data_IF_203960438544
#
_entry.id   IF_203960438544
#
_cell.length_a   1.000
_cell.length_b   1.000
_cell.length_c   1.000
_cell.angle_alpha   90.00
_cell.angle_beta   90.00
_cell.angle_gamma   90.00
#
_symmetry.space_group_name_H-M   'P 1'
#
loop_
_entity.id
_entity.type
_entity.pdbx_description
1 polymer ?
#
# COMPACT_ATOMS: atom_id res chain seq x y z
N UNK A 1 1.28 2.36 15.28
CA UNK A 1 0.17 2.31 15.12
C UNK A 1 -1.07 2.76 16.43
N UNK A 2 -1.53 3.30 15.91
CA UNK A 2 -2.92 3.82 16.67
C UNK A 2 -3.63 2.10 17.71
N UNK A 3 -4.20 2.70 18.86
CA UNK A 3 -4.53 1.27 19.84
C UNK A 3 -5.92 0.91 18.83
N UNK A 4 -5.63 -0.68 19.45
CA UNK A 4 -6.67 -1.12 18.48
C UNK A 4 -7.73 -1.87 18.98
N UNK A 5 -7.70 -1.84 20.41
CA UNK A 5 -8.65 -2.25 21.17
C UNK A 5 -10.29 -1.65 20.84
N UNK A 6 -9.89 -0.27 20.69
CA UNK A 6 -11.69 0.04 20.69
C UNK A 6 -11.33 0.97 19.62
N UNK A 7 -10.61 0.80 18.64
CA UNK A 7 -11.02 1.16 17.08
C UNK A 7 -11.04 0.04 15.91
N UNK A 8 -12.23 -0.10 15.23
CA UNK A 8 -12.86 -0.55 14.34
C UNK A 8 -11.98 -0.98 13.45
N UNK A 9 -11.47 0.57 12.71
CA UNK A 9 -10.74 0.75 11.97
C UNK A 9 -9.22 0.39 12.00
N UNK A 10 -8.53 0.51 12.97
CA UNK A 10 -6.92 0.13 13.04
C UNK A 10 -6.89 -0.87 13.54
N UNK A 11 -8.02 -1.87 14.05
CA UNK A 11 -7.88 -3.49 13.84
C UNK A 11 -8.06 -3.98 11.91
N UNK A 12 -8.85 -2.74 11.49
CA UNK A 12 -8.86 -3.50 10.21
C UNK A 12 -7.50 -2.73 9.30
N UNK A 13 -6.60 -1.99 9.73
CA UNK A 13 -5.40 -1.77 9.36
C UNK A 13 -4.33 -2.80 9.44
N UNK A 14 -4.51 -3.38 11.09
CA UNK A 14 -3.42 -3.93 11.63
C UNK A 14 -3.73 -5.51 10.80
N UNK A 15 -4.98 -6.28 10.70
CA UNK A 15 -5.32 -7.23 9.70
C UNK A 15 -4.62 -6.91 8.24
N UNK A 16 -5.28 -5.74 7.35
CA UNK A 16 -3.98 -5.58 6.18
C UNK A 16 -2.78 -5.14 6.25
N UNK A 17 -1.88 -4.82 7.20
CA UNK A 17 -0.35 -4.91 7.59
C UNK A 17 -0.38 -6.45 7.59
N UNK A 18 -1.00 -7.04 8.48
CA UNK A 18 -0.65 -8.64 8.75
C UNK A 18 -0.74 -9.18 7.29
N UNK A 19 -1.94 -9.24 6.47
CA UNK A 19 -2.28 -9.20 4.99
C UNK A 19 -0.90 -9.34 4.41
N UNK A 20 -0.45 -8.07 4.15
CA UNK A 20 0.49 -7.51 3.60
C UNK A 20 1.61 -7.88 3.46
N UNK A 21 1.94 -7.98 4.75
CA UNK A 21 3.51 -8.69 5.36
C UNK A 21 3.36 -9.90 4.86
N UNK A 22 2.44 -10.91 4.70
CA UNK A 22 2.75 -12.29 4.09
C UNK A 22 2.75 -12.20 3.10
N UNK A 23 1.96 -11.44 1.93
CA UNK A 23 2.34 -11.51 0.41
C UNK A 23 3.74 -11.05 0.14
N UNK A 24 4.16 -10.30 0.70
CA UNK A 24 5.98 -9.16 0.78
C UNK A 24 6.51 -10.21 1.27
N UNK A 25 6.24 -11.10 1.82
CA UNK A 25 7.86 -12.28 2.58
C UNK A 25 7.78 -13.05 1.06
N UNK A 26 6.44 -13.81 0.78
CA UNK A 26 6.54 -14.37 -0.66
C UNK A 26 7.11 -13.36 -1.84
N UNK A 27 7.34 -12.58 -1.71
CA UNK A 27 8.01 -11.73 -3.00
C UNK A 27 9.35 -11.58 -2.61
N UNK A 28 9.96 -12.10 -0.94
CA UNK A 28 11.30 -11.87 -0.88
C UNK A 28 11.33 -10.51 -0.11
N UNK A 29 10.33 -9.98 0.22
CA UNK A 29 10.63 -8.94 1.28
C UNK A 29 11.13 -8.84 2.52
N UNK A 30 11.43 -8.03 3.40
CA UNK A 30 11.66 -8.36 4.77
C UNK A 30 10.73 -7.33 5.17
N UNK A 31 10.03 -7.94 6.38
CA UNK A 31 9.06 -7.21 7.44
C UNK A 31 9.50 -5.60 7.55
N UNK A 32 8.57 -4.70 7.09
CA UNK A 32 9.13 -3.13 7.59
C UNK A 32 9.34 -3.20 8.97
N UNK A 33 8.19 -3.65 10.24
CA UNK A 33 8.12 -3.58 11.04
C UNK A 33 8.70 -3.79 12.17
N UNK A 34 10.02 -4.83 11.45
CA UNK A 34 11.33 -4.70 12.12
C UNK A 34 12.63 -3.52 11.47
N UNK A 35 12.21 -2.90 10.96
CA UNK A 35 13.04 -1.61 10.42
C UNK A 35 13.26 -1.98 9.20
N UNK A 36 13.96 -0.92 8.74
CA UNK A 36 15.37 -1.06 7.31
C UNK A 36 16.44 -0.91 7.55
N UNK A 37 17.64 -1.47 6.71
CA UNK A 37 18.34 -0.50 6.89
C UNK A 37 18.94 0.47 6.18
N UNK A 38 17.74 0.98 5.17
CA UNK A 38 17.93 2.41 4.59
C UNK A 38 16.25 3.06 4.51
N UNK A 39 16.22 4.15 4.33
CA UNK A 39 14.73 4.58 3.99
C UNK A 39 13.83 3.69 3.08
N UNK A 40 12.51 3.06 3.01
CA UNK A 40 12.12 2.07 2.53
C UNK A 40 10.54 2.53 2.66
N UNK A 41 9.65 2.97 1.71
CA UNK A 41 8.48 3.14 1.18
C UNK A 41 8.08 1.93 0.35
N UNK A 42 6.83 1.24 1.03
CA UNK A 42 5.93 0.50 -0.29
C UNK A 42 4.51 0.97 -0.28
N UNK A 43 4.17 1.38 -1.31
CA UNK A 43 2.65 2.18 -1.26
C UNK A 43 2.07 0.60 -2.00
N UNK A 44 1.18 0.07 -1.76
CA UNK A 44 0.09 -0.86 -2.15
C UNK A 44 -0.93 -0.21 -2.70
N UNK A 45 -1.60 -0.18 -4.13
CA UNK A 45 -2.51 0.21 -4.60
C UNK A 45 -3.61 -1.08 -4.74
N UNK A 46 -4.66 -0.82 -4.81
CA UNK A 46 -5.93 -2.19 -5.18
C UNK A 46 -7.18 -1.68 -5.56
N UNK A 47 -7.27 -2.13 -6.56
CA UNK A 47 -8.97 -1.38 -7.20
C UNK A 47 -9.56 -2.95 -6.49
N UNK A 48 -11.07 -2.64 -6.41
CA UNK A 48 -12.32 -3.88 -6.08
C UNK A 48 -11.78 -4.82 -7.37
N UNK A 49 -11.91 -4.31 -8.47
CA UNK A 49 -12.12 -4.91 -9.59
C UNK A 49 -11.35 -5.75 -10.28
N UNK A 50 -10.11 -5.23 -9.77
CA UNK A 50 -8.65 -5.71 -10.30
C UNK A 50 -8.31 -7.24 -9.99
N UNK A 51 -7.79 -7.92 -10.56
CA UNK A 51 -7.46 -9.52 -10.43
C UNK A 51 -5.87 -9.59 -10.23
N UNK A 52 -4.89 -7.87 -9.75
CA UNK A 52 -4.07 -7.76 -9.90
C UNK A 52 -3.77 -6.70 -8.35
N UNK A 53 -2.66 -6.67 -7.71
CA UNK A 53 -2.38 -5.65 -6.85
C UNK A 53 -1.03 -5.00 -7.37
N UNK A 54 -1.10 -3.49 -7.26
CA UNK A 54 0.18 -3.28 -8.03
C UNK A 54 0.82 -2.70 -6.62
N UNK A 55 2.34 -3.03 -6.22
CA UNK A 55 3.34 -2.09 -5.31
C UNK A 55 4.38 -1.44 -5.71
N UNK A 56 4.15 -0.43 -5.14
CA UNK A 56 5.47 0.32 -5.48
C UNK A 56 6.57 0.46 -4.11
N UNK A 57 7.70 0.42 -4.64
CA UNK A 57 8.37 0.25 -3.46
C UNK A 57 9.81 1.38 -3.89
N UNK A 58 9.87 2.47 -3.17
CA UNK A 58 11.00 3.75 -2.94
C UNK A 58 12.05 2.88 -1.75
N UNK A 59 12.97 2.81 -2.44
CA UNK A 59 14.53 2.76 -1.35
C UNK A 59 15.39 3.42 -1.87
N UNK A 60 16.02 4.38 -0.48
CA UNK A 60 17.32 5.20 -0.25
C UNK A 60 18.17 3.73 0.09
N UNK A 61 19.29 3.99 -1.04
CA UNK A 61 20.43 3.70 -0.02
C UNK A 61 21.34 4.25 -0.61
N UNK A 62 22.33 4.96 0.33
CA UNK A 62 23.42 5.15 0.03
C UNK A 62 23.77 6.34 -0.92
N UNK A 63 22.73 7.11 -0.75
CA UNK A 63 22.02 8.23 -1.26
C UNK A 63 21.44 8.22 -2.86
N UNK A 64 21.46 7.07 -2.98
CA UNK A 64 20.94 6.63 -4.64
C UNK A 64 19.82 5.36 -3.98
N UNK A 65 18.49 6.58 -4.94
CA UNK A 65 17.06 5.81 -4.52
C UNK A 65 16.22 5.53 -5.60
N UNK A 66 16.09 4.35 -5.46
CA UNK A 66 15.77 3.36 -6.92
C UNK A 66 13.64 3.02 -6.09
N UNK A 67 13.17 2.77 -7.46
CA UNK A 67 12.08 2.78 -7.43
C UNK A 67 11.57 1.37 -8.30
N UNK A 68 10.78 0.83 -7.97
CA UNK A 68 10.48 -0.50 -8.06
C UNK A 68 8.73 -0.58 -8.30
N UNK A 69 8.07 -0.69 -9.34
CA UNK A 69 6.86 -1.27 -9.66
C UNK A 69 6.49 -2.51 -9.88
N UNK A 70 5.82 -3.12 -9.57
CA UNK A 70 5.59 -4.48 -9.03
C UNK A 70 3.62 -4.80 -9.51
N UNK A 71 3.33 -5.45 -10.39
CA UNK A 71 2.43 -6.28 -10.82
C UNK A 71 2.62 -7.30 -10.05
N UNK A 72 1.36 -7.42 -8.85
CA UNK A 72 1.58 -8.72 -7.95
C UNK A 72 0.10 -9.66 -8.21
N UNK A 73 0.08 -10.96 -8.75
CA UNK A 73 -1.57 -11.58 -9.25
C UNK A 73 -1.58 -12.74 -7.66
N UNK A 74 -2.32 -12.65 -7.45
CA UNK A 74 -2.85 -13.31 -6.28
C UNK A 74 -3.45 -14.83 -6.56
N UNK A 75 -2.81 -15.99 -6.04
CA UNK A 75 -3.52 -16.95 -6.31
C UNK A 75 -5.16 -17.15 -6.04
N UNK A 76 -5.92 -16.98 -7.19
CA UNK A 76 -7.47 -17.65 -6.51
C UNK A 76 -7.93 -18.78 -6.03
N UNK A 77 -8.90 -18.38 -5.13
CA UNK A 77 -9.85 -19.63 -4.75
C UNK A 77 -10.74 -20.01 -6.38
N UNK A 78 -9.95 -21.38 -6.19
CA UNK A 78 -11.13 -22.03 -7.00
C UNK A 78 -11.79 -22.96 -6.56
N UNK A 79 -12.52 -24.06 -6.92
CA UNK A 79 -13.51 -24.78 -6.11
C UNK A 79 -12.89 -26.19 -5.85
N UNK A 80 -11.80 -26.19 -6.32
CA UNK A 80 -10.92 -27.36 -6.91
C UNK A 80 -10.17 -27.16 -5.43
N UNK A 81 -9.93 -26.04 -5.05
CA UNK A 81 -8.69 -25.69 -4.09
C UNK A 81 -9.48 -25.87 -2.70
N UNK A 82 -10.99 -25.31 -2.76
CA UNK A 82 -11.70 -25.36 -1.60
C UNK A 82 -11.98 -26.83 -1.39
N UNK A 83 -11.58 -27.73 -2.12
CA UNK A 83 -12.45 -29.31 -1.80
C UNK A 83 -11.25 -30.05 -1.43
N UNK A 84 -9.50 -29.22 -1.72
CA UNK A 84 -8.57 -30.31 -1.55
C UNK A 84 -7.91 -29.28 0.09
N UNK A 85 -8.22 -28.04 0.35
CA UNK A 85 -8.20 -27.17 0.96
C UNK A 85 -8.64 -26.70 1.68
N UNK A 86 -9.92 -26.88 2.34
CA UNK A 86 -11.59 -25.86 2.65
C UNK A 86 -11.09 -25.23 3.99
N UNK A 87 -9.99 -25.23 4.80
CA UNK A 87 -9.91 -24.50 5.81
C UNK A 87 -8.57 -22.94 4.65
N UNK A 88 -8.41 -23.39 3.61
CA UNK A 88 -7.73 -21.65 2.68
C UNK A 88 -8.57 -20.96 2.35
N UNK A 89 -8.89 -19.66 2.95
CA UNK A 89 -9.10 -18.09 2.88
C UNK A 89 -8.20 -17.89 1.96
N UNK A 90 -8.13 -16.84 0.98
CA UNK A 90 -7.33 -16.26 0.48
C UNK A 90 -7.20 -14.79 0.80
N UNK A 91 -8.42 -14.35 2.07
CA UNK A 91 -7.98 -12.82 2.63
C UNK A 91 -7.15 -13.77 4.22
N UNK A 92 -7.32 -14.83 4.81
CA UNK A 92 -6.47 -14.89 5.58
C UNK A 92 -5.46 -15.39 5.75
N UNK A 93 -4.97 -16.43 4.47
CA UNK A 93 -3.70 -16.86 4.10
C UNK A 93 -3.70 -16.01 2.74
N UNK A 94 -3.04 -15.41 2.08
CA UNK A 94 -3.03 -14.78 1.03
C UNK A 94 -1.85 -15.34 0.39
N UNK A 95 -1.72 -15.90 -0.98
CA UNK A 95 -1.06 -16.69 -2.04
C UNK A 95 -0.69 -15.57 -3.19
N UNK A 96 0.92 -15.65 -3.49
CA UNK A 96 1.25 -14.65 -4.80
C UNK A 96 1.27 -15.57 -5.53
N UNK A 97 0.90 -15.25 -6.53
CA UNK A 97 0.88 -16.43 -8.24
C UNK A 97 1.90 -16.35 -8.80
N UNK A 98 1.34 -15.09 -9.40
CA UNK A 98 3.13 -15.00 -10.43
C UNK A 98 3.95 -13.03 -10.04
N UNK A 99 4.25 -12.62 -10.33
CA UNK A 99 4.82 -11.28 -10.02
C UNK A 99 5.08 -10.89 -11.30
N UNK A 100 5.43 -9.40 -11.51
CA UNK A 100 5.56 -8.68 -12.78
C UNK A 100 6.42 -7.62 -12.02
N UNK A 101 7.82 -7.48 -12.37
CA UNK A 101 8.34 -6.49 -12.01
C UNK A 101 9.22 -5.77 -12.57
N UNK A 102 9.60 -4.09 -12.80
CA UNK A 102 10.43 -3.16 -13.22
C UNK A 102 10.87 -2.19 -12.05
N UNK A 103 12.68 -2.14 -12.23
CA UNK A 103 12.79 -1.07 -11.74
C UNK A 103 14.14 0.23 -11.90
N UNK A 104 13.74 0.90 -11.76
CA UNK A 104 14.71 2.04 -11.98
C UNK A 104 15.69 2.85 -10.88
N UNK A 105 16.58 3.45 -11.53
CA UNK A 105 17.29 4.56 -10.53
C UNK A 105 16.35 5.65 -10.49
N UNK A 106 15.66 6.20 -9.79
CA UNK A 106 15.59 7.74 -9.76
C UNK A 106 16.39 9.07 -9.94
N UNK A 107 17.10 9.62 -11.15
CA UNK A 107 17.18 10.84 -11.31
C UNK A 107 16.95 12.02 -9.96
N UNK A 108 17.64 12.71 -9.42
CA UNK A 108 17.63 13.89 -8.57
C UNK A 108 16.14 14.40 -8.78
N UNK A 109 16.41 15.08 -9.65
CA UNK A 109 14.54 16.27 -10.02
C UNK A 109 13.17 14.86 -9.68
N UNK A 110 13.44 14.01 -10.32
CA UNK A 110 12.34 12.67 -9.33
C UNK A 110 12.34 12.53 -8.08
N UNK A 111 13.62 12.13 -7.67
CA UNK A 111 13.70 12.22 -5.71
C UNK A 111 12.86 13.10 -5.19
N UNK A 112 13.72 14.13 -5.47
CA UNK A 112 13.05 15.59 -4.47
C UNK A 112 11.20 15.64 -4.98
N UNK A 113 10.95 15.22 -5.44
CA UNK A 113 9.41 15.38 -6.12
C UNK A 113 8.39 14.66 -5.15
N UNK A 114 9.14 13.52 -5.15
CA UNK A 114 8.65 12.11 -3.59
C UNK A 114 8.35 12.90 -2.26
N UNK A 115 9.36 13.62 -1.93
CA UNK A 115 9.11 14.08 -0.35
C UNK A 115 9.29 13.28 0.60
N UNK A 116 10.27 12.62 0.45
CA UNK A 116 10.26 10.81 1.36
C UNK A 116 10.36 11.51 3.39
N UNK A 117 10.44 12.85 3.73
CA UNK A 117 10.12 13.25 5.41
C UNK A 117 8.81 13.95 4.98
N UNK A 118 7.87 13.68 4.25
CA UNK A 118 6.76 14.33 4.15
C UNK A 118 5.54 13.33 4.80
N UNK A 119 6.08 12.03 4.29
CA UNK A 119 5.14 10.50 4.19
C UNK A 119 4.94 10.32 6.04
N UNK A 120 5.62 10.92 6.95
CA UNK A 120 5.54 10.79 7.98
C UNK A 120 4.38 11.31 9.22
N UNK A 121 4.42 12.57 8.59
CA UNK A 121 3.57 13.45 8.54
C UNK A 121 1.94 13.02 8.05
N UNK A 122 1.59 12.22 7.24
CA UNK A 122 0.46 11.57 6.71
C UNK A 122 -0.43 10.54 7.74
N UNK A 123 -1.71 11.10 8.08
CA UNK A 123 -2.87 10.52 9.05
C UNK A 123 -3.25 9.25 8.42
N UNK A 124 -2.95 8.07 8.70
CA UNK A 124 -3.98 6.95 8.61
C UNK A 124 -5.22 7.20 8.64
N UNK A 125 -6.18 6.35 8.49
CA UNK A 125 -7.87 6.69 8.01
C UNK A 125 -8.09 6.82 9.94
N UNK A 126 -7.81 5.64 10.15
CA UNK A 126 -7.76 4.85 11.94
C UNK A 126 -7.24 6.31 12.18
N UNK A 127 -6.78 6.97 12.46
CA UNK A 127 -6.29 8.15 13.33
C UNK A 127 -7.08 9.47 13.06
N UNK A 128 -7.90 9.29 11.79
CA UNK A 128 -9.20 10.03 11.91
C UNK A 128 -10.52 10.45 12.48
N UNK A 129 -10.84 11.30 13.08
CA UNK A 129 -12.31 11.37 12.65
C UNK A 129 -13.91 11.30 12.36
N UNK A 130 -14.09 9.87 11.40
CA UNK A 130 -14.53 10.32 10.70
C UNK A 130 -16.42 9.41 11.11
N UNK A 131 -17.08 9.66 10.40
CA UNK A 131 -18.39 9.45 10.88
C UNK A 131 -18.88 7.76 10.56
N UNK A 132 -19.29 7.31 11.39
CA UNK A 132 -19.60 6.13 11.25
C UNK A 132 -20.79 5.32 9.80
N UNK A 133 -21.50 6.55 9.38
CA UNK A 133 -21.91 6.23 8.32
C UNK A 133 -21.33 6.16 6.87
N UNK A 134 -20.03 6.62 7.01
CA UNK A 134 -19.06 6.24 5.59
C UNK A 134 -19.02 4.60 5.42
N UNK A 135 -19.73 4.07 4.65
CA UNK A 135 -19.85 3.06 4.32
C UNK A 135 -18.89 3.19 2.49
N UNK A 136 -18.27 2.34 2.19
CA UNK A 136 -17.83 1.81 0.57
C UNK A 136 -17.77 0.59 0.50
N UNK A 137 -18.49 -0.20 -0.50
CA UNK A 137 -18.37 -1.43 -0.75
C UNK A 137 -17.13 -1.79 -1.95
N UNK A 138 -16.81 -0.65 -2.95
CA UNK A 138 -16.51 -0.93 -4.25
C UNK A 138 -15.43 0.53 -4.12
N UNK A 139 -13.91 0.70 -4.21
CA UNK A 139 -13.39 1.40 -4.70
C UNK A 139 -11.69 1.14 -4.93
N UNK A 140 -11.08 2.50 -5.55
CA UNK A 140 -9.77 2.18 -4.34
C UNK A 140 -9.38 2.49 -3.51
N UNK A 141 -8.26 1.22 -2.90
CA UNK A 141 -7.53 1.41 -1.42
C UNK A 141 -5.94 1.33 -1.70
N UNK A 142 -5.31 1.94 -0.77
CA UNK A 142 -3.88 2.36 -0.58
C UNK A 142 -3.55 1.85 0.58
N UNK A 143 -2.78 1.01 0.86
CA UNK A 143 -1.60 1.05 1.86
C UNK A 143 -0.58 1.22 1.79
N UNK A 144 0.34 1.77 2.74
CA UNK A 144 1.88 2.53 2.84
C UNK A 144 2.40 2.57 3.74
N UNK A 145 3.44 1.61 3.99
CA UNK A 145 4.50 1.59 4.36
C UNK A 145 5.61 1.84 4.53
N UNK A 146 5.84 2.73 5.73
CA UNK A 146 7.43 3.69 5.76
C UNK A 146 8.00 2.93 6.88
N UNK A 147 9.49 3.01 6.82
CA UNK A 147 10.54 2.30 7.32
C UNK A 147 11.95 3.08 7.50
N UNK A 148 12.63 3.30 8.26
CA UNK A 148 13.38 3.72 8.25
C UNK A 148 14.55 2.37 9.54
N UNK A 149 15.94 2.55 9.46
CA UNK A 149 16.60 2.35 11.08
C UNK A 149 16.07 2.04 11.84
N UNK A 150 14.86 3.39 12.17
CA UNK A 150 14.98 3.76 13.91
C UNK A 150 13.29 3.84 14.25
N UNK A 151 12.56 3.41 12.83
CA UNK A 151 11.23 3.65 13.18
C UNK A 151 10.38 2.95 11.77
N UNK A 152 8.81 3.06 11.98
CA UNK A 152 8.20 1.94 11.34
C UNK A 152 6.58 2.56 11.22
N UNK A 153 6.04 3.05 9.91
CA UNK A 153 4.86 4.09 10.09
C UNK A 153 3.76 2.85 8.99
N UNK A 154 2.51 2.55 9.44
CA UNK A 154 1.54 1.78 8.27
C UNK A 154 0.49 3.33 8.40
N UNK A 155 0.10 3.26 7.07
CA UNK A 155 -1.14 4.63 6.57
C UNK A 155 -2.02 3.70 5.48
N UNK A 156 -3.68 3.19 6.04
CA UNK A 156 -3.99 2.85 4.87
C UNK A 156 -5.65 3.77 4.93
N UNK A 157 -6.27 3.94 3.61
CA UNK A 157 -7.37 4.30 3.45
C UNK A 157 -7.82 3.54 2.82
N UNK A 158 -9.19 2.85 2.67
CA UNK A 158 -10.17 2.50 1.51
C UNK A 158 -10.64 3.61 1.00
N UNK A 159 -11.12 3.58 0.10
CA UNK A 159 -12.01 5.10 -0.21
C UNK A 159 -11.41 6.14 -0.44
N UNK A 160 -10.52 6.80 -0.02
CA UNK A 160 -9.63 7.89 0.20
C UNK A 160 -10.57 8.96 -0.75
N UNK A 161 -10.69 8.93 -2.00
CA UNK A 161 -11.53 9.39 -3.05
C UNK A 161 -13.21 10.31 -2.70
N UNK A 162 -13.71 8.90 -2.06
CA UNK A 162 -15.35 8.64 -1.65
C UNK A 162 -15.09 9.59 -0.21
N UNK A 163 -13.99 9.32 0.44
CA UNK A 163 -14.16 10.03 2.07
C UNK A 163 -13.97 11.48 1.86
N UNK A 164 -12.94 11.77 0.47
CA UNK A 164 -12.89 13.37 0.86
C UNK A 164 -13.66 14.09 0.06
N UNK A 165 -14.57 13.23 -1.09
CA UNK A 165 -15.87 14.11 -1.49
C UNK A 165 -16.73 14.54 -0.44
N UNK A 166 -16.93 13.25 0.81
CA UNK A 166 -17.95 13.42 1.73
C UNK A 166 -17.70 14.77 3.31
N UNK A 167 -16.21 14.55 3.08
CA UNK A 167 -15.58 15.48 4.50
C UNK A 167 -14.69 16.62 4.15
N UNK A 168 -14.52 16.54 2.56
CA UNK A 168 -13.16 17.32 2.40
C UNK A 168 -12.48 17.46 3.66
N UNK A 169 -11.57 16.49 4.14
CA UNK A 169 -10.32 16.74 5.09
C UNK A 169 -9.12 16.67 4.25
N UNK A 170 -8.56 17.63 4.79
CA UNK A 170 -6.81 18.22 4.07
C UNK A 170 -6.23 17.11 4.47
N UNK A 171 -6.35 16.05 5.07
CA UNK A 171 -5.23 15.01 5.50
C UNK A 171 -5.73 13.69 4.33
N UNK A 172 -7.07 13.25 4.07
CA UNK A 172 -7.20 12.59 3.11
C UNK A 172 -6.47 13.06 1.74
N UNK A 173 -6.84 14.66 1.23
CA UNK A 173 -6.17 15.22 0.08
C UNK A 173 -4.69 15.32 0.16
N UNK A 174 -4.32 15.38 1.11
CA UNK A 174 -2.82 15.04 1.15
C UNK A 174 -2.32 13.83 1.11
N UNK A 175 -2.80 12.78 1.88
CA UNK A 175 -2.37 11.73 1.13
C UNK A 175 -2.55 10.79 -0.01
N UNK A 176 -3.82 11.27 -0.43
CA UNK A 176 -4.38 10.91 -2.41
C UNK A 176 -3.50 11.62 -3.14
N UNK A 177 -2.44 13.14 -2.68
CA UNK A 177 -1.26 13.90 -3.87
C UNK A 177 -0.12 13.36 -3.55
N UNK A 178 0.04 12.11 -1.68
CA UNK A 178 1.55 11.88 -2.07
C UNK A 178 1.36 10.38 -3.09
N UNK A 179 -0.06 9.38 -2.29
CA UNK A 179 0.18 8.53 -3.68
C UNK A 179 0.74 8.79 -5.19
N UNK A 180 -0.46 9.63 -5.49
CA UNK A 180 -0.22 10.16 -6.86
C UNK A 180 1.25 10.36 -7.67
N UNK A 181 2.05 11.40 -6.66
CA UNK A 181 2.66 11.18 -6.81
C UNK A 181 3.95 10.16 -6.92
N UNK A 182 3.75 9.02 -5.94
CA UNK A 182 4.72 7.74 -6.42
C UNK A 182 4.28 7.29 -7.36
N UNK A 183 2.90 6.87 -7.76
CA UNK A 183 2.45 6.68 -8.93
C UNK A 183 2.63 6.79 -10.17
N UNK A 184 3.04 8.34 -10.12
CA UNK A 184 2.82 9.11 -11.39
C UNK A 184 4.42 9.00 -11.96
N UNK A 185 5.17 8.80 -11.00
CA UNK A 185 6.84 8.23 -11.01
C UNK A 185 6.89 6.81 -12.17
N UNK A 186 6.08 6.13 -11.73
CA UNK A 186 5.49 4.87 -12.67
C UNK A 186 5.26 4.75 -14.15
N UNK A 187 4.43 5.61 -14.19
CA UNK A 187 3.41 6.50 -15.19
C UNK A 187 4.10 6.98 -15.85
N UNK A 188 5.02 7.86 -15.29
CA UNK A 188 5.77 9.15 -16.79
C UNK A 188 6.82 7.96 -17.27
N UNK A 189 6.92 6.72 -16.72
CA UNK A 189 7.98 5.76 -17.41
C UNK A 189 7.01 4.54 -18.74
N UNK A 190 5.76 4.93 -18.86
CA UNK A 190 4.86 4.08 -19.69
C UNK A 190 4.77 2.63 -18.75
N UNK A 191 4.79 1.96 -17.74
CA UNK A 191 4.68 1.08 -16.88
C UNK A 191 3.09 0.50 -16.52
N UNK A 192 2.32 1.87 -16.54
CA UNK A 192 1.04 1.50 -16.34
C UNK A 192 0.41 1.72 -17.60
N UNK A 193 -0.18 1.07 -18.10
CA UNK A 193 -1.00 1.28 -19.34
C UNK A 193 -2.03 2.63 -19.15
N UNK A 194 -1.58 3.61 -19.98
CA UNK A 194 -2.88 4.82 -19.55
C UNK A 194 -4.38 4.17 -19.92
N UNK A 195 -4.93 3.14 -19.52
CA UNK A 195 -6.06 2.83 -19.85
C UNK A 195 -6.76 3.93 -18.60
N UNK A 196 -7.18 4.46 -19.09
CA UNK A 196 -8.95 5.78 -18.49
C UNK A 196 -9.95 5.20 -19.45
#
# INVERSE_FOLDING_TARGET
MPDTANNGRAKDDLSNLEYRSKLESQMGFRDLRKGADSLEIRLWYSFSFSDFRELYTIRLCDSTCYLTYSKVYLRRIHYSVIANNPDWGSYNDPMVDSISSKTVLLGKADYEKVHLDSVWLLKAESELRLPDTLSFSDCDSYALGVADKRRFKYIRYHCPGGIYMKTHMKEVAAFMRYCERVMGLAGKRGWIPLEW
#
